data_IF_516256378044
#
_entry.id   IF_516256378044
#
_cell.length_a   1.000
_cell.length_b   1.000
_cell.length_c   1.000
_cell.angle_alpha   90.00
_cell.angle_beta   90.00
_cell.angle_gamma   90.00
#
_symmetry.space_group_name_H-M   'P 1'
#
loop_
_entity.id
_entity.type
_entity.pdbx_description
1 polymer ?
#
# COMPACT_ATOMS: atom_id res chain seq x y z
N UNK A 1 6.59 14.28 16.15
CA UNK A 1 7.99 13.31 15.10
C UNK A 1 8.28 12.32 16.25
N UNK A 2 7.59 11.17 15.95
CA UNK A 2 8.08 9.64 17.06
C UNK A 2 9.15 8.89 15.94
N UNK A 3 9.69 8.63 17.02
CA UNK A 3 10.83 6.73 16.54
C UNK A 3 9.60 6.08 15.89
N UNK A 4 10.26 5.06 15.02
CA UNK A 4 9.33 4.06 14.52
C UNK A 4 10.91 3.07 14.15
N UNK A 5 10.54 1.78 15.08
CA UNK A 5 11.84 0.90 14.35
C UNK A 5 10.89 -0.13 13.79
N UNK A 6 11.67 -0.52 12.20
CA UNK A 6 10.68 -1.09 11.69
C UNK A 6 11.89 -2.21 11.21
N UNK A 7 11.56 -3.68 11.02
CA UNK A 7 13.17 -4.94 10.78
C UNK A 7 12.66 -5.64 9.55
N UNK A 8 13.39 -5.74 8.56
CA UNK A 8 13.04 -5.96 6.96
C UNK A 8 14.52 -7.24 6.50
N UNK A 9 13.94 -8.68 6.78
CA UNK A 9 15.04 -9.47 6.71
C UNK A 9 15.83 -9.76 7.91
N UNK A 10 15.71 -9.12 9.09
CA UNK A 10 16.37 -9.16 9.99
C UNK A 10 17.43 -7.54 10.04
N UNK A 11 17.48 -6.71 8.87
CA UNK A 11 17.88 -5.64 9.18
C UNK A 11 17.11 -4.88 10.02
N UNK A 12 17.23 -3.99 10.91
CA UNK A 12 16.90 -2.96 11.67
C UNK A 12 16.73 -1.48 11.33
N UNK A 13 15.83 -0.84 10.87
CA UNK A 13 16.02 0.26 10.48
C UNK A 13 15.09 1.47 11.46
N UNK A 14 15.88 2.84 12.07
CA UNK A 14 14.66 3.50 12.69
C UNK A 14 14.43 4.77 11.86
N UNK A 15 13.06 5.20 11.75
CA UNK A 15 12.60 6.20 11.18
C UNK A 15 12.03 7.60 11.68
N UNK A 16 11.64 8.38 11.39
CA UNK A 16 11.34 9.71 12.25
C UNK A 16 9.68 9.91 11.38
N UNK A 17 8.72 9.63 11.88
CA UNK A 17 7.12 9.25 11.50
C UNK A 17 6.41 10.80 12.66
N UNK A 18 5.59 11.08 11.96
CA UNK A 18 4.53 11.96 12.44
C UNK A 18 3.24 11.17 12.18
N UNK A 19 3.03 10.40 11.50
CA UNK A 19 1.94 9.25 11.05
C UNK A 19 0.94 8.66 12.39
N UNK A 20 -0.45 8.64 12.45
CA UNK A 20 -0.97 7.78 13.42
C UNK A 20 -0.51 6.68 13.81
N UNK A 21 -0.73 5.72 14.59
CA UNK A 21 -0.44 4.79 15.31
C UNK A 21 -1.04 3.56 14.12
N UNK A 22 -2.35 3.73 13.81
CA UNK A 22 -2.86 2.58 13.04
C UNK A 22 -2.27 2.79 11.54
N UNK A 23 -1.64 3.86 10.98
CA UNK A 23 -1.02 3.56 10.29
C UNK A 23 0.39 3.08 9.95
N UNK A 24 0.97 3.60 11.07
CA UNK A 24 1.80 2.90 11.18
C UNK A 24 2.10 1.04 11.76
N UNK A 25 0.91 0.46 12.77
CA UNK A 25 0.28 -0.83 12.65
C UNK A 25 0.43 -1.46 11.01
N UNK A 26 -0.58 -0.78 10.28
CA UNK A 26 -0.36 -0.86 8.85
C UNK A 26 0.47 -0.99 8.39
N UNK A 27 1.57 -0.31 8.43
CA UNK A 27 2.64 -0.66 7.36
C UNK A 27 3.46 -1.51 8.16
N UNK A 28 3.25 -1.81 9.47
CA UNK A 28 4.43 -3.04 10.13
C UNK A 28 3.60 -4.45 9.44
N UNK A 29 2.11 -4.73 9.74
CA UNK A 29 1.75 -5.77 9.06
C UNK A 29 2.09 -6.04 7.29
N UNK A 30 1.76 -5.01 6.56
CA UNK A 30 2.40 -4.90 5.18
C UNK A 30 3.72 -5.79 5.04
N UNK A 31 4.43 -4.82 5.89
CA UNK A 31 6.21 -5.43 5.57
C UNK A 31 5.95 -7.17 5.75
N UNK A 32 5.29 -7.50 6.94
CA UNK A 32 5.40 -8.69 7.14
C UNK A 32 4.93 -9.81 6.21
N UNK A 33 3.91 -9.01 5.16
CA UNK A 33 3.42 -9.78 4.32
C UNK A 33 4.06 -9.96 3.60
N UNK A 34 4.80 -8.86 2.87
CA UNK A 34 5.69 -8.84 1.97
C UNK A 34 6.94 -9.39 2.20
N UNK A 35 7.74 -9.88 3.14
CA UNK A 35 8.88 -10.37 3.89
C UNK A 35 8.50 -12.18 3.72
N UNK A 36 6.86 -12.51 3.80
CA UNK A 36 6.70 -13.40 3.44
C UNK A 36 6.37 -13.74 1.97
N UNK A 37 5.91 -13.17 1.35
CA UNK A 37 6.05 -13.40 -0.16
C UNK A 37 6.98 -13.61 -0.68
N UNK A 38 7.99 -12.77 -0.15
CA UNK A 38 9.92 -12.92 -0.95
C UNK A 38 10.91 -13.67 -0.24
N UNK A 39 10.08 -14.48 0.81
CA UNK A 39 11.08 -15.71 1.22
C UNK A 39 11.69 -16.45 0.78
N UNK A 40 11.38 -16.76 -0.48
CA UNK A 40 12.07 -18.13 -1.17
C UNK A 40 13.13 -17.19 -2.20
N UNK A 41 12.66 -16.07 -2.49
CA UNK A 41 14.04 -15.08 -3.14
C UNK A 41 14.77 -13.99 -2.47
N UNK A 42 14.38 -14.27 -0.81
CA UNK A 42 15.62 -13.87 -0.04
C UNK A 42 17.29 -14.81 -0.14
N UNK A 43 16.77 -15.75 -0.59
CA UNK A 43 18.08 -17.05 -0.85
C UNK A 43 18.96 -16.55 -2.21
N UNK A 44 17.79 -16.27 -2.98
CA UNK A 44 18.13 -16.45 -4.42
C UNK A 44 18.92 -14.50 -5.04
N UNK A 45 18.60 -13.80 -4.53
CA UNK A 45 18.84 -12.81 -5.09
C UNK A 45 19.40 -11.60 -3.80
N UNK A 46 19.96 -10.83 -4.23
CA UNK A 46 20.44 -10.08 -3.10
C UNK A 46 19.71 -9.08 -2.49
N UNK A 47 19.97 -8.22 -0.92
CA UNK A 47 18.94 -7.62 -0.52
C UNK A 47 18.89 -6.41 -0.88
N UNK A 48 19.25 -5.34 -1.85
CA UNK A 48 19.03 -4.55 -2.47
C UNK A 48 18.06 -4.73 -3.76
N UNK A 49 18.76 -5.65 -4.64
CA UNK A 49 16.89 -6.10 -5.48
C UNK A 49 15.86 -6.69 -4.96
N UNK A 50 15.90 -7.40 -3.64
CA UNK A 50 14.64 -7.67 -3.25
C UNK A 50 14.02 -6.32 -2.50
N UNK A 51 14.90 -5.76 -2.06
CA UNK A 51 13.88 -4.09 -1.36
C UNK A 51 13.43 -3.41 -2.88
N UNK A 52 14.21 -3.41 -3.79
CA UNK A 52 13.63 -2.69 -5.36
C UNK A 52 12.18 -3.53 -5.74
N UNK A 53 12.39 -4.71 -5.85
CA UNK A 53 11.24 -5.82 -6.16
C UNK A 53 10.16 -5.43 -5.18
N UNK A 54 10.69 -5.44 -3.81
CA UNK A 54 9.53 -5.10 -2.73
C UNK A 54 8.99 -3.20 -3.30
N UNK A 55 9.38 -2.59 -3.71
CA UNK A 55 9.05 -1.04 -4.06
C UNK A 55 8.40 -1.48 -5.20
N UNK A 56 8.60 -2.04 -6.21
CA UNK A 56 8.00 -2.29 -7.53
C UNK A 56 6.65 -2.95 -7.09
N UNK A 57 6.05 -3.39 -6.45
CA UNK A 57 5.15 -4.29 -6.20
C UNK A 57 4.09 -3.56 -5.36
N UNK A 58 4.91 -2.41 -4.29
CA UNK A 58 4.23 -1.68 -3.52
C UNK A 58 3.37 -0.40 -4.56
N UNK A 59 4.58 -0.06 -5.52
CA UNK A 59 3.97 0.81 -6.79
C UNK A 59 3.46 0.80 -8.11
N UNK A 60 3.39 -0.71 -7.85
CA UNK A 60 2.21 -0.96 -8.98
C UNK A 60 0.77 -1.25 -7.97
N UNK A 61 1.16 -1.61 -7.11
CA UNK A 61 -0.27 -1.64 -6.26
C UNK A 61 -1.22 -0.63 -6.15
N UNK A 62 -0.46 0.77 -5.43
CA UNK A 62 -0.89 1.78 -5.56
C UNK A 62 -1.26 2.32 -6.64
N UNK A 63 -0.68 2.52 -8.24
CA UNK A 63 -1.10 2.53 -9.45
C UNK A 63 -2.55 1.68 -9.31
N UNK A 64 -2.71 0.41 -9.11
CA UNK A 64 -3.69 0.18 -9.80
C UNK A 64 -5.32 -0.14 -8.52
N UNK A 65 -4.63 0.36 -7.21
CA UNK A 65 -5.52 0.92 -6.66
C UNK A 65 -6.07 2.58 -6.85
N UNK A 66 -5.45 3.58 -7.50
CA UNK A 66 -5.65 4.99 -8.12
C UNK A 66 -6.97 4.55 -8.67
N UNK A 67 -6.30 4.05 -9.83
CA UNK A 67 -7.15 3.90 -10.68
C UNK A 67 -8.56 2.87 -10.37
N UNK A 68 -8.55 1.82 -9.42
CA UNK A 68 -9.57 2.01 -9.11
C UNK A 68 -10.52 2.40 -8.38
N UNK A 69 -10.13 3.13 -7.92
CA UNK A 69 -10.93 4.40 -6.68
C UNK A 69 -11.14 5.62 -7.97
N UNK A 70 -10.46 5.82 -9.19
CA UNK A 70 -11.19 7.12 -9.99
C UNK A 70 -12.21 5.91 -10.71
N UNK A 71 -12.17 5.02 -11.11
CA UNK A 71 -13.44 4.10 -12.03
C UNK A 71 -14.54 3.95 -11.14
N UNK A 72 -14.29 3.37 -9.84
CA UNK A 72 -15.30 3.61 -8.48
C UNK A 72 -16.35 4.88 -8.39
N UNK A 73 -15.05 6.00 -8.55
CA UNK A 73 -16.01 7.37 -8.55
C UNK A 73 -17.00 7.97 -9.29
N UNK A 74 -16.46 7.48 -10.84
CA UNK A 74 -16.80 7.90 -11.73
C UNK A 74 -18.83 7.48 -11.77
N UNK A 75 -18.13 5.66 -11.65
CA UNK A 75 -19.55 4.78 -11.58
C UNK A 75 -20.31 5.50 -10.45
N UNK A 76 -20.20 6.37 -9.05
CA UNK A 76 -20.54 6.52 -8.04
C UNK A 76 -21.50 8.08 -8.54
N UNK A 77 -20.68 8.60 -9.56
CA UNK A 77 -20.94 10.09 -9.99
C UNK A 77 -22.39 9.72 -11.18
N UNK A 78 -22.03 8.91 -12.12
CA UNK A 78 -23.76 8.56 -13.17
C UNK A 78 -24.44 7.91 -12.17
N UNK A 79 -24.09 7.11 -11.37
CA UNK A 79 -25.44 6.54 -10.48
C UNK A 79 -26.22 7.84 -9.63
N UNK A 80 -25.41 8.62 -8.86
CA UNK A 80 -26.01 10.04 -8.48
C UNK A 80 -26.92 10.71 -9.75
N UNK A 81 -26.19 10.99 -10.69
CA UNK A 81 -26.82 11.74 -12.35
C UNK A 81 -28.01 10.96 -12.05
N UNK A 82 -28.41 9.81 -12.24
CA UNK A 82 -29.54 8.89 -12.79
C UNK A 82 -30.60 9.31 -11.85
N UNK A 83 -30.02 8.90 -10.11
CA UNK A 83 -31.15 9.12 -9.63
C UNK A 83 -31.57 10.11 -9.01
N UNK A 84 -30.98 11.58 -9.49
CA UNK A 84 -31.56 13.11 -9.65
C UNK A 84 -32.68 12.90 -10.62
N UNK A 85 -32.10 12.64 -11.84
CA UNK A 85 -33.13 12.95 -13.25
C UNK A 85 -34.43 12.13 -12.73
N UNK A 86 -34.32 11.24 -12.31
CA UNK A 86 -35.61 9.88 -12.49
C UNK A 86 -36.49 10.46 -11.22
N UNK A 87 -35.45 11.68 -9.79
CA UNK A 87 -36.76 12.46 -9.16
C UNK A 87 -37.52 13.69 -9.87
N UNK A 88 -37.12 14.01 -10.97
CA UNK A 88 -37.76 15.01 -11.21
C UNK A 88 -38.66 14.73 -12.34
N UNK A 89 -39.62 13.64 -12.73
CA UNK A 89 -40.62 13.49 -13.24
C UNK A 89 -41.75 12.94 -12.50
#
# INVERSE_FOLDING_TARGET
>A
MKKVKISIFGQEYELASDSPDEAINHVYRRLKELQSSYKTLYNEVSFDELLVLMLCDVLEREYYFEKKLVEILEKTRIKIKTLEGEGTK
#
